data_IF_748418373240
#
_entry.id   IF_748418373240
#
_cell.length_a   1.000
_cell.length_b   1.000
_cell.length_c   1.000
_cell.angle_alpha   90.00
_cell.angle_beta   90.00
_cell.angle_gamma   90.00
#
_symmetry.space_group_name_H-M   'P 1'
#
loop_
_entity.id
_entity.type
_entity.pdbx_description
1 polymer ?
#
# COMPACT_ATOMS: atom_id res chain seq x y z
N UNK A 1 -4.12 -12.23 -7.06
CA UNK A 1 -3.09 -11.77 -7.54
C UNK A 1 -2.15 -11.11 -6.55
N UNK A 2 -0.65 -11.57 -6.99
CA UNK A 2 0.02 -11.66 -6.19
C UNK A 2 0.70 -9.84 -6.73
N UNK A 3 0.76 -9.30 -5.74
CA UNK A 3 1.47 -8.08 -6.21
C UNK A 3 2.82 -8.20 -5.99
N UNK A 4 4.14 -8.68 -6.82
CA UNK A 4 5.27 -8.43 -6.41
C UNK A 4 5.59 -7.36 -6.48
N UNK A 5 5.99 -6.38 -5.49
CA UNK A 5 6.72 -5.41 -5.05
C UNK A 5 8.06 -5.13 -5.56
N UNK A 6 8.95 -4.42 -5.61
CA UNK A 6 10.26 -4.60 -5.38
C UNK A 6 10.97 -4.61 -4.53
N UNK A 7 11.71 -6.46 -4.58
CA UNK A 7 12.37 -6.96 -3.45
C UNK A 7 13.86 -6.12 -2.80
N UNK A 8 13.68 -5.76 -1.96
CA UNK A 8 14.57 -4.83 -1.04
C UNK A 8 15.77 -5.65 -1.35
N UNK A 9 15.87 -6.98 -1.07
CA UNK A 9 16.97 -8.02 -1.54
C UNK A 9 17.40 -7.53 -2.31
N UNK A 10 16.49 -7.91 -3.74
CA UNK A 10 17.04 -7.63 -5.16
C UNK A 10 18.05 -6.87 -5.91
N UNK A 11 17.56 -5.00 -5.11
CA UNK A 11 18.02 -4.02 -5.17
C UNK A 11 19.53 -4.06 -4.46
N UNK A 12 18.88 -4.07 -2.92
CA UNK A 12 20.47 -4.44 -2.49
C UNK A 12 21.82 -4.95 -3.13
N UNK A 13 21.09 -6.46 -3.52
CA UNK A 13 21.95 -8.06 -4.38
C UNK A 13 22.80 -6.93 -5.33
N UNK A 14 22.01 -5.85 -6.12
CA UNK A 14 21.79 -5.00 -7.72
C UNK A 14 22.92 -3.93 -7.21
N UNK A 15 23.07 -3.39 -6.16
CA UNK A 15 23.59 -2.10 -5.66
C UNK A 15 25.22 -2.87 -5.38
N UNK A 16 25.33 -3.82 -4.25
CA UNK A 16 26.46 -4.36 -4.49
C UNK A 16 27.10 -5.14 -5.65
N UNK A 17 26.60 -5.30 -7.13
CA UNK A 17 27.18 -5.92 -8.07
C UNK A 17 27.55 -5.12 -8.88
N UNK A 18 27.10 -3.90 -8.51
CA UNK A 18 27.68 -2.53 -9.49
C UNK A 18 28.79 -1.80 -8.30
N UNK A 19 29.01 -2.11 -7.58
CA UNK A 19 30.25 -1.98 -6.21
C UNK A 19 31.19 -2.60 -6.82
N UNK A 20 30.88 -4.31 -7.07
CA UNK A 20 31.54 -4.90 -7.65
C UNK A 20 32.22 -4.64 -8.81
N UNK A 21 31.24 -4.06 -9.74
CA UNK A 21 31.39 -3.35 -11.23
C UNK A 21 32.75 -2.69 -11.48
N UNK A 22 32.51 -1.80 -10.65
CA UNK A 22 33.16 -0.31 -10.36
C UNK A 22 34.74 -0.67 -10.23
N UNK A 23 35.03 -1.75 -8.98
CA UNK A 23 36.07 -2.11 -8.71
C UNK A 23 37.04 -3.06 -9.71
N UNK A 24 36.35 -3.69 -10.00
CA UNK A 24 36.81 -4.52 -11.37
C UNK A 24 37.01 -2.90 -12.57
N UNK A 25 36.28 -2.33 -13.30
CA UNK A 25 36.46 -1.67 -14.17
C UNK A 25 37.86 -0.69 -13.64
N UNK A 26 37.88 -0.74 -12.36
CA UNK A 26 39.25 0.19 -12.40
C UNK A 26 40.69 -0.64 -11.74
N UNK A 27 40.35 -1.74 -11.43
CA UNK A 27 41.50 -2.88 -11.18
C UNK A 27 42.18 -3.14 -13.03
N UNK A 28 40.85 -2.89 -13.98
CA UNK A 28 40.99 -3.09 -15.07
C UNK A 28 41.48 -2.21 -16.13
N UNK A 29 41.83 -0.77 -15.50
CA UNK A 29 42.57 0.35 -16.02
C UNK A 29 41.41 1.04 -16.94
N UNK A 30 39.77 0.54 -16.52
CA UNK A 30 38.76 1.62 -17.87
C UNK A 30 39.21 2.58 -17.36
N UNK A 31 38.50 3.87 -18.14
CA UNK A 31 38.27 5.11 -18.10
C UNK A 31 37.72 5.48 -17.41
N UNK A 32 37.82 6.86 -16.53
CA UNK A 32 36.97 7.38 -15.58
C UNK A 32 35.85 7.54 -16.02
N UNK A 33 35.68 7.86 -17.67
CA UNK A 33 34.10 8.19 -17.83
C UNK A 33 33.15 6.52 -17.77
N UNK A 34 34.12 5.34 -17.88
CA UNK A 34 33.63 4.12 -17.51
C UNK A 34 33.16 4.14 -16.44
N UNK A 35 34.30 4.24 -15.76
CA UNK A 35 33.80 4.38 -13.98
C UNK A 35 32.64 4.93 -13.51
N UNK A 36 31.93 6.41 -14.05
CA UNK A 36 31.42 7.57 -13.60
C UNK A 36 30.26 6.78 -14.33
N UNK A 37 29.64 5.86 -15.56
CA UNK A 37 28.58 5.50 -15.74
C UNK A 37 28.48 4.27 -14.64
N UNK A 38 28.63 3.96 -14.07
CA UNK A 38 28.63 2.48 -12.96
C UNK A 38 28.33 3.30 -11.95
N UNK A 39 28.78 4.67 -11.44
CA UNK A 39 28.82 5.34 -10.63
C UNK A 39 27.48 6.17 -10.57
N UNK A 40 26.81 6.30 -11.54
CA UNK A 40 25.68 7.06 -12.35
C UNK A 40 24.86 6.30 -11.95
N UNK A 41 24.46 4.80 -12.69
CA UNK A 41 23.91 3.99 -12.70
C UNK A 41 23.38 3.44 -10.96
N UNK A 42 24.22 3.49 -10.10
CA UNK A 42 24.30 3.13 -8.52
C UNK A 42 23.41 4.38 -8.07
N UNK A 43 23.90 5.42 -8.27
CA UNK A 43 23.11 6.73 -7.99
C UNK A 43 21.30 6.23 -8.30
N UNK A 44 21.54 6.52 -9.24
CA UNK A 44 20.09 6.15 -10.18
C UNK A 44 19.17 4.80 -9.11
N UNK A 45 19.70 3.77 -9.26
CA UNK A 45 19.05 2.93 -8.60
C UNK A 45 18.56 3.38 -7.80
N UNK A 46 19.55 3.29 -6.46
CA UNK A 46 19.65 4.30 -5.51
C UNK A 46 18.12 5.10 -4.96
N UNK A 47 17.83 6.64 -6.06
CA UNK A 47 17.02 6.88 -6.10
C UNK A 47 15.91 6.76 -5.90
N UNK A 48 15.83 6.22 -7.26
CA UNK A 48 14.46 5.35 -7.75
C UNK A 48 13.90 4.41 -6.68
N UNK A 49 14.57 3.35 -6.10
CA UNK A 49 14.45 2.66 -5.48
C UNK A 49 13.62 3.50 -3.87
N UNK A 50 14.50 4.31 -3.53
CA UNK A 50 13.88 5.41 -2.58
C UNK A 50 12.61 6.35 -2.81
N UNK A 51 12.15 6.51 -3.88
CA UNK A 51 10.69 6.82 -4.26
C UNK A 51 9.85 5.74 -4.43
N UNK A 52 10.26 4.34 -4.63
CA UNK A 52 9.05 3.94 -4.22
C UNK A 52 8.66 3.43 -3.12
N UNK A 53 10.01 3.15 -2.15
CA UNK A 53 9.62 3.02 -0.58
C UNK A 53 8.88 3.99 -0.27
N UNK A 54 8.65 5.28 -0.59
CA UNK A 54 8.38 6.43 0.05
C UNK A 54 6.73 6.34 -0.70
N UNK A 55 6.31 6.05 -2.39
CA UNK A 55 5.18 6.27 -2.82
C UNK A 55 4.32 4.44 -1.72
N UNK A 56 4.97 3.87 -1.42
CA UNK A 56 4.51 2.26 -1.02
C UNK A 56 4.17 3.39 0.45
N UNK A 57 4.77 3.95 1.35
CA UNK A 57 4.80 4.44 2.80
C UNK A 57 3.34 5.12 2.61
N UNK A 58 2.64 6.21 1.20
CA UNK A 58 2.07 6.85 1.16
C UNK A 58 1.10 6.29 0.85
N UNK A 59 0.94 5.08 0.16
CA UNK A 59 -0.26 4.41 -0.27
C UNK A 59 -0.63 3.70 0.98
N UNK A 60 0.35 3.07 1.74
CA UNK A 60 -0.19 1.98 3.17
C UNK A 60 -0.69 3.06 4.28
N UNK A 61 -0.48 4.80 4.00
CA UNK A 61 -1.07 5.86 4.97
C UNK A 61 -3.13 5.59 4.56
N UNK A 62 -2.78 5.81 3.06
CA UNK A 62 -4.20 6.13 2.91
C UNK A 62 -4.89 4.78 2.58
N UNK A 63 -4.58 3.64 2.74
CA UNK A 63 -4.95 2.62 2.82
C UNK A 63 -5.91 2.29 4.52
N UNK A 64 -4.79 3.07 5.39
CA UNK A 64 -5.27 2.99 6.93
C UNK A 64 -6.09 3.83 7.00
N UNK A 65 -6.61 5.05 6.22
CA UNK A 65 -7.43 6.43 6.23
C UNK A 65 -8.87 5.44 5.75
N UNK A 66 -9.10 4.56 4.79
CA UNK A 66 -9.75 4.35 3.94
C UNK A 66 -10.26 3.26 4.84
N UNK A 67 -9.69 2.27 5.20
CA UNK A 67 -10.12 1.25 6.25
C UNK A 67 -10.43 2.17 7.69
N UNK A 68 -10.02 2.97 8.49
CA UNK A 68 -10.76 3.67 9.24
C UNK A 68 -11.75 4.57 9.00
N UNK A 69 -12.32 4.74 7.73
CA UNK A 69 -13.64 5.24 7.46
C UNK A 69 -14.39 3.88 6.84
N UNK A 70 -13.92 3.13 6.46
CA UNK A 70 -14.63 1.91 6.40
C UNK A 70 -15.52 1.11 7.35
N UNK A 71 -14.41 1.20 8.65
CA UNK A 71 -14.98 0.83 9.99
C UNK A 71 -15.82 1.94 10.55
N UNK A 72 -15.43 3.28 10.90
CA UNK A 72 -16.76 4.00 11.12
C UNK A 72 -18.18 3.61 10.44
N UNK A 73 -18.00 3.93 9.44
CA UNK A 73 -19.16 3.47 8.69
C UNK A 73 -19.83 2.27 8.62
N UNK A 74 -19.21 1.25 8.76
CA UNK A 74 -19.83 -0.25 9.39
C UNK A 74 -20.08 -0.17 10.32
N UNK A 75 -19.29 0.06 11.65
CA UNK A 75 -19.81 -0.36 12.69
C UNK A 75 -20.10 0.68 13.72
N UNK A 76 -20.36 2.07 13.30
CA UNK A 76 -20.65 3.22 13.98
C UNK A 76 -22.35 3.34 13.41
N UNK A 77 -22.05 4.17 12.29
CA UNK A 77 -23.25 4.78 11.24
C UNK A 77 -23.67 3.99 10.85
N UNK A 78 -23.83 2.62 9.84
CA UNK A 78 -24.69 1.76 9.66
C UNK A 78 -25.39 1.21 10.91
N UNK A 79 -25.50 0.67 12.20
CA UNK A 79 -25.60 0.29 12.71
C UNK A 79 -26.80 1.23 13.73
N UNK A 80 -26.18 2.62 13.84
CA UNK A 80 -27.07 3.83 14.37
C UNK A 80 -28.10 4.19 13.51
N UNK A 81 -27.77 4.37 12.36
CA UNK A 81 -29.17 4.66 11.15
C UNK A 81 -30.25 3.59 11.52
N UNK A 82 -29.58 2.55 11.24
CA UNK A 82 -30.95 1.27 11.27
C UNK A 82 -31.75 1.25 12.48
N UNK A 83 -31.21 0.95 13.80
CA UNK A 83 -31.30 1.14 14.89
C UNK A 83 -32.84 2.30 14.74
N UNK A 84 -32.18 3.76 14.40
CA UNK A 84 -33.21 4.87 14.08
C UNK A 84 -34.41 4.85 13.32
N UNK A 85 -34.08 4.36 12.22
CA UNK A 85 -34.92 3.45 11.44
C UNK A 85 -36.24 2.88 11.62
N UNK A 86 -35.83 1.72 12.88
CA UNK A 86 -36.50 0.99 13.02
C UNK A 86 -37.34 1.51 14.29
N UNK A 87 -36.83 2.69 14.82
CA UNK A 87 -38.06 3.33 15.87
C UNK A 87 -39.12 4.22 15.01
N UNK A 88 -38.99 4.40 13.69
CA UNK A 88 -39.83 5.24 13.00
C UNK A 88 -41.17 4.44 12.16
N UNK A 89 -40.18 3.08 11.69
CA UNK A 89 -40.97 2.04 10.69
C UNK A 89 -42.19 1.43 11.71
N UNK A 90 -43.25 1.08 11.40
CA UNK A 90 -44.69 0.81 12.04
C UNK A 90 -44.03 -0.81 12.03
N UNK A 91 -44.40 -1.55 13.00
CA UNK A 91 -43.66 -2.81 13.48
C UNK A 91 -43.94 -3.96 12.46
N UNK A 92 -45.72 -3.71 12.01
CA UNK A 92 -46.40 -4.75 10.82
C UNK A 92 -46.14 -4.26 9.85
N UNK A 93 -44.86 -3.65 8.98
CA UNK A 93 -44.68 -2.95 7.91
C UNK A 93 -43.66 -4.16 7.75
N UNK A 94 -43.76 -4.42 5.68
CA UNK A 94 -42.59 -5.26 5.54
C UNK A 94 -41.19 -5.01 5.72
N UNK A 95 -41.31 -3.60 5.46
CA UNK A 95 -40.09 -2.61 5.49
C UNK A 95 -39.81 -3.19 6.57
N UNK A 96 -40.32 -3.07 7.49
CA UNK A 96 -39.37 -3.60 9.02
C UNK A 96 -38.80 -4.88 9.21
N UNK A 97 -39.37 -5.90 8.69
CA UNK A 97 -38.77 -7.26 8.48
C UNK A 97 -37.57 -7.28 7.41
N UNK A 98 -37.39 -6.51 6.73
CA UNK A 98 -35.98 -5.87 6.02
C UNK A 98 -35.31 -5.33 6.57
N UNK A 99 -35.60 -4.27 7.62
CA UNK A 99 -34.77 -3.63 8.43
C UNK A 99 -34.52 -4.48 9.78
N UNK A 100 -35.14 -5.23 9.99
CA UNK A 100 -34.70 -6.40 11.35
C UNK A 100 -33.21 -7.20 10.42
N UNK A 101 -33.63 -8.06 9.58
CA UNK A 101 -32.40 -8.87 8.78
C UNK A 101 -31.28 -7.91 8.18
N UNK A 102 -31.60 -6.73 7.66
CA UNK A 102 -30.75 -5.91 7.75
C UNK A 102 -29.51 -5.43 8.64
N UNK A 103 -30.32 -5.38 10.21
CA UNK A 103 -29.42 -4.60 11.35
C UNK A 103 -28.63 -6.42 11.37
N UNK A 104 -29.54 -7.68 11.81
CA UNK A 104 -28.58 -8.86 12.03
C UNK A 104 -27.60 -8.77 10.87
N UNK A 105 -27.88 -8.45 9.81
CA UNK A 105 -26.45 -9.33 8.60
C UNK A 105 -25.27 -8.05 9.16
N UNK A 106 -25.64 -6.52 9.51
CA UNK A 106 -24.88 -5.07 9.61
C UNK A 106 -23.63 -5.74 11.47
N UNK A 107 -24.35 -6.91 11.68
CA UNK A 107 -23.85 -7.05 13.22
C UNK A 107 -22.33 -8.36 13.27
N UNK A 108 -22.39 -8.82 12.46
CA UNK A 108 -21.41 -10.08 11.46
C UNK A 108 -20.67 -9.20 10.55
#
# INVERSE_FOLDING_TARGET
MSLKGINKRTVSNLLGLLDQLEELDRALGASEEECNQVRVFRQDLKEAYLRYERMLTEIAVHVGICQDIYNKIRLRFVPEKLKRLRREVPEDSFEFILLRESIRKSHL
#
